data_IF_943960633099
#
_entry.id   IF_943960633099
#
_cell.length_a   1.000
_cell.length_b   1.000
_cell.length_c   1.000
_cell.angle_alpha   90.00
_cell.angle_beta   90.00
_cell.angle_gamma   90.00
#
_symmetry.space_group_name_H-M   'P 1'
#
loop_
_entity.id
_entity.type
_entity.pdbx_description
1 polymer ?
#
# COMPACT_ATOMS: atom_id res chain seq x y z
N UNK A 1 -20.99 17.06 -19.84
CA UNK A 1 -20.02 16.82 -19.52
C UNK A 1 -18.50 17.80 -18.67
N UNK A 2 -19.28 18.49 -18.56
CA UNK A 2 -17.50 19.89 -18.58
C UNK A 2 -17.68 20.31 -16.95
N UNK A 3 -18.76 20.39 -16.26
CA UNK A 3 -18.36 20.97 -15.23
C UNK A 3 -17.53 20.49 -13.65
N UNK A 4 -17.30 19.07 -14.11
CA UNK A 4 -16.42 18.58 -12.97
C UNK A 4 -15.43 19.03 -13.41
N UNK A 5 -14.46 18.87 -14.70
CA UNK A 5 -13.18 19.27 -14.65
C UNK A 5 -13.09 20.66 -14.68
N UNK A 6 -13.89 21.66 -14.62
CA UNK A 6 -13.53 23.01 -14.70
C UNK A 6 -13.80 23.46 -13.45
N UNK A 7 -14.19 22.32 -12.34
CA UNK A 7 -14.27 22.74 -10.64
C UNK A 7 -14.11 22.34 -10.31
N UNK A 8 -12.79 21.39 -10.15
CA UNK A 8 -12.28 20.36 -9.49
C UNK A 8 -11.60 21.08 -8.62
N UNK A 9 -10.94 22.15 -8.11
CA UNK A 9 -10.48 22.79 -6.89
C UNK A 9 -11.76 22.84 -6.14
N UNK A 10 -13.30 23.56 -6.16
CA UNK A 10 -14.06 23.51 -5.76
C UNK A 10 -14.92 22.15 -5.09
N UNK A 11 -14.65 21.01 -5.76
CA UNK A 11 -14.56 19.93 -5.54
C UNK A 11 -14.03 19.26 -4.03
N UNK A 12 -12.36 20.00 -4.50
CA UNK A 12 -11.80 19.51 -3.41
C UNK A 12 -11.69 20.52 -2.10
N UNK A 13 -12.25 21.26 -1.93
CA UNK A 13 -11.85 22.17 -1.13
C UNK A 13 -13.45 22.26 -0.28
N UNK A 14 -14.59 21.61 -1.17
CA UNK A 14 -15.95 20.87 -0.17
C UNK A 14 -15.66 20.01 0.50
N UNK A 15 -14.53 18.64 -0.04
CA UNK A 15 -14.22 17.58 0.42
C UNK A 15 -13.04 17.81 2.03
N UNK A 16 -12.42 18.67 1.58
CA UNK A 16 -11.58 19.16 3.17
C UNK A 16 -11.82 20.08 3.84
N UNK A 17 -13.70 20.30 3.96
CA UNK A 17 -14.17 21.16 4.62
C UNK A 17 -15.38 19.95 5.35
N UNK A 18 -15.08 18.83 4.93
CA UNK A 18 -15.52 17.33 5.40
C UNK A 18 -16.70 16.83 5.27
N UNK A 19 -17.05 17.74 3.76
CA UNK A 19 -18.51 16.80 2.81
C UNK A 19 -17.81 15.78 1.80
N UNK A 20 -17.89 15.10 1.65
CA UNK A 20 -17.69 14.12 0.55
C UNK A 20 -18.08 14.31 -1.32
N UNK A 21 -17.47 14.57 -1.89
CA UNK A 21 -18.00 14.86 -3.40
C UNK A 21 -18.08 13.83 -3.83
N UNK A 22 -19.67 12.93 -4.27
CA UNK A 22 -19.52 11.70 -5.38
C UNK A 22 -19.79 12.54 -6.82
N UNK A 23 -19.15 11.70 -7.30
CA UNK A 23 -18.89 12.26 -9.43
C UNK A 23 -19.58 11.23 -9.65
N UNK A 24 -20.48 11.36 -10.62
CA UNK A 24 -21.22 10.66 -11.08
C UNK A 24 -21.21 10.65 -12.90
N UNK A 25 -21.05 9.75 -14.17
CA UNK A 25 -21.50 9.35 -14.98
C UNK A 25 -22.26 8.96 -15.88
N UNK A 26 -23.27 9.38 -16.32
CA UNK A 26 -24.16 8.88 -16.92
C UNK A 26 -25.60 8.24 -15.64
N UNK A 27 -25.61 8.92 -14.91
CA UNK A 27 -26.07 8.63 -13.41
C UNK A 27 -25.62 7.97 -12.17
N UNK A 28 -24.61 6.96 -12.79
CA UNK A 28 -24.08 6.18 -12.10
C UNK A 28 -22.65 7.11 -11.37
N UNK A 29 -22.75 6.77 -9.94
CA UNK A 29 -21.72 7.05 -9.22
C UNK A 29 -20.06 6.05 -9.86
N UNK A 30 -19.22 7.23 -10.02
CA UNK A 30 -17.50 6.79 -10.57
C UNK A 30 -16.48 6.78 -9.61
N UNK A 31 -16.78 8.14 -9.11
CA UNK A 31 -15.46 8.27 -8.25
C UNK A 31 -16.57 9.29 -7.13
N UNK A 32 -15.29 9.26 -5.51
CA UNK A 32 -15.61 9.48 -4.63
C UNK A 32 -14.32 10.68 -4.35
N UNK A 33 -14.62 11.82 -3.98
CA UNK A 33 -13.39 12.34 -3.53
C UNK A 33 -14.32 13.11 -1.88
N UNK A 34 -13.18 12.37 -1.10
CA UNK A 34 -12.95 12.30 0.03
C UNK A 34 -11.75 13.01 0.77
N UNK A 35 -11.54 13.71 2.05
CA UNK A 35 -10.29 14.28 3.11
C UNK A 35 -9.63 13.14 3.11
N UNK A 36 -8.19 12.76 2.88
CA UNK A 36 -7.57 12.01 2.77
C UNK A 36 -6.95 11.83 4.64
N UNK A 37 -7.19 11.00 5.59
CA UNK A 37 -6.96 10.99 7.07
C UNK A 37 -5.70 11.88 7.42
N UNK A 38 -5.63 12.91 8.09
CA UNK A 38 -4.49 13.32 8.57
C UNK A 38 -3.48 12.52 9.19
N UNK A 39 -4.21 11.95 10.04
CA UNK A 39 -2.91 11.16 11.15
C UNK A 39 -2.16 9.84 10.34
N UNK A 40 -1.13 10.10 10.33
CA UNK A 40 -0.06 9.09 8.76
C UNK A 40 -0.71 7.28 9.11
N UNK A 41 -0.98 7.33 10.49
CA UNK A 41 -1.81 5.58 10.74
C UNK A 41 -2.85 5.38 9.92
N UNK A 42 -3.94 6.49 10.25
CA UNK A 42 -5.16 6.09 9.99
C UNK A 42 -5.14 6.25 8.12
N UNK A 43 -4.33 7.31 7.59
CA UNK A 43 -4.24 7.61 6.35
C UNK A 43 -3.38 6.30 5.64
N UNK A 44 -2.23 5.56 6.24
CA UNK A 44 -2.04 4.01 5.90
C UNK A 44 -3.17 3.08 5.98
N UNK A 45 -3.82 3.36 7.04
CA UNK A 45 -4.56 2.31 7.17
C UNK A 45 -5.93 2.11 5.83
N UNK A 46 -6.38 3.83 5.27
CA UNK A 46 -7.25 4.13 4.26
C UNK A 46 -6.78 3.71 3.33
N UNK A 47 -5.58 4.22 2.62
CA UNK A 47 -4.94 3.62 1.74
C UNK A 47 -4.98 2.23 1.34
N UNK A 48 -4.34 1.55 2.36
CA UNK A 48 -4.29 -0.24 2.50
C UNK A 48 -5.65 -0.87 2.38
N UNK A 49 -7.02 -0.18 2.91
CA UNK A 49 -8.33 -0.62 2.87
C UNK A 49 -8.42 -0.29 1.66
N UNK A 50 -7.88 0.36 0.43
CA UNK A 50 -8.61 0.32 -0.83
C UNK A 50 -8.09 -0.13 -1.79
N UNK A 51 -6.97 -0.57 -1.66
CA UNK A 51 -6.01 -1.34 -2.31
C UNK A 51 -6.29 -2.72 -3.04
N UNK A 52 -6.55 -2.64 -4.25
CA UNK A 52 -7.05 -4.25 -4.21
C UNK A 52 -6.17 -5.45 -4.11
N UNK A 53 -4.43 -5.07 -4.83
CA UNK A 53 -3.93 -6.15 -4.53
C UNK A 53 -3.59 -6.73 -3.30
N UNK A 54 -3.46 -5.37 -2.47
CA UNK A 54 -3.58 -5.74 -0.79
C UNK A 54 -4.60 -6.03 -0.37
N UNK A 55 -5.64 -6.21 -0.21
CA UNK A 55 -6.99 -6.81 -0.51
C UNK A 55 -6.66 -8.26 -0.79
N UNK A 56 -6.61 -8.65 -2.28
CA UNK A 56 -6.56 -9.64 -2.60
C UNK A 56 -5.23 -10.70 -1.36
N UNK A 57 -4.09 -10.18 -1.41
CA UNK A 57 -3.15 -10.42 -0.25
C UNK A 57 -3.86 -11.04 0.93
N UNK A 58 -4.49 -10.22 1.79
CA UNK A 58 -5.10 -10.57 3.28
C UNK A 58 -6.08 -11.35 2.93
N UNK A 59 -7.25 -11.63 2.09
CA UNK A 59 -8.35 -12.47 1.67
C UNK A 59 -7.74 -13.88 1.42
N UNK A 60 -6.50 -14.34 0.45
CA UNK A 60 -5.58 -15.00 0.87
C UNK A 60 -5.09 -15.60 1.81
N UNK A 61 -4.30 -14.75 2.54
CA UNK A 61 -4.07 -15.02 3.80
C UNK A 61 -4.69 -15.64 5.42
N UNK A 62 -6.19 -15.13 4.83
CA UNK A 62 -6.75 -15.26 5.68
C UNK A 62 -7.49 -17.22 5.62
N UNK A 63 -7.42 -17.53 4.07
CA UNK A 63 -7.93 -18.96 3.91
C UNK A 63 -7.17 -19.92 3.88
N UNK A 64 -6.04 -19.31 3.94
CA UNK A 64 -4.37 -20.98 4.13
C UNK A 64 -3.26 -20.36 5.18
N UNK A 65 -3.64 -19.30 6.12
CA UNK A 65 -2.58 -19.02 6.94
C UNK A 65 -3.09 -20.12 8.20
N UNK A 66 -2.15 -20.70 8.89
CA UNK A 66 -2.01 -21.04 10.20
C UNK A 66 -1.22 -19.56 11.13
N UNK A 67 -1.86 -18.91 12.49
CA UNK A 67 -1.65 -17.96 13.23
C UNK A 67 -0.01 -18.53 13.42
N UNK A 68 0.66 -17.40 13.75
CA UNK A 68 1.79 -17.59 14.05
C UNK A 68 2.41 -16.72 15.02
N UNK A 69 2.18 -17.28 16.63
CA UNK A 69 2.56 -16.72 17.82
C UNK A 69 3.37 -15.56 17.49
N UNK A 70 3.04 -14.75 18.44
CA UNK A 70 3.89 -13.44 18.30
C UNK A 70 5.47 -13.70 18.17
N UNK A 71 5.96 -14.40 19.23
CA UNK A 71 7.22 -14.91 19.90
C UNK A 71 8.14 -15.96 18.56
N UNK A 72 7.18 -16.39 17.83
CA UNK A 72 7.96 -17.41 16.61
C UNK A 72 8.05 -16.01 15.20
N UNK A 73 7.25 -15.38 15.10
CA UNK A 73 7.40 -13.94 14.54
C UNK A 73 8.89 -13.45 14.92
N UNK A 74 9.68 -12.72 15.81
CA UNK A 74 10.28 -12.54 15.72
C UNK A 74 11.73 -13.87 15.69
N UNK A 75 11.75 -14.46 16.30
CA UNK A 75 12.94 -16.05 16.11
C UNK A 75 12.37 -15.95 14.18
N UNK A 76 11.51 -16.21 13.88
CA UNK A 76 11.42 -16.18 11.95
C UNK A 76 12.66 -15.10 11.76
N UNK A 77 12.04 -13.81 12.11
CA UNK A 77 12.55 -12.48 11.66
C UNK A 77 14.42 -12.71 11.66
N UNK A 78 14.60 -13.21 12.71
CA UNK A 78 16.18 -12.71 13.08
C UNK A 78 16.59 -14.42 12.26
N UNK A 79 15.89 -15.51 12.18
CA UNK A 79 16.68 -16.31 11.09
C UNK A 79 16.80 -15.93 9.56
N UNK A 80 15.91 -15.42 9.07
CA UNK A 80 16.02 -14.88 7.73
C UNK A 80 17.24 -13.48 7.72
N UNK A 81 16.96 -12.86 8.49
CA UNK A 81 17.95 -11.40 8.74
C UNK A 81 19.69 -12.38 8.99
N UNK A 82 19.59 -13.68 9.38
CA UNK A 82 21.31 -13.91 10.13
C UNK A 82 21.77 -15.02 8.05
N UNK A 83 20.28 -15.28 7.59
CA UNK A 83 20.34 -15.54 6.02
C UNK A 83 20.73 -14.81 4.77
N UNK A 84 20.21 -13.65 5.55
CA UNK A 84 20.51 -12.61 4.08
C UNK A 84 22.06 -12.29 4.47
N UNK A 85 22.19 -12.21 5.60
CA UNK A 85 23.58 -11.73 5.84
C UNK A 85 24.72 -12.68 5.70
N UNK A 86 25.04 -14.03 5.80
CA UNK A 86 25.41 -15.42 5.22
C UNK A 86 25.51 -15.55 3.89
N UNK A 87 24.79 -14.98 2.92
CA UNK A 87 24.86 -15.33 0.83
C UNK A 87 26.49 -14.35 1.02
N UNK A 88 27.24 -14.87 1.00
CA UNK A 88 28.41 -14.26 0.52
C UNK A 88 28.41 -14.05 -1.32
N UNK A 89 28.57 -12.38 -1.25
CA UNK A 89 29.27 -11.98 -2.85
C UNK A 89 30.56 -12.70 -3.43
N UNK A 90 29.60 -14.31 -4.04
CA UNK A 90 30.03 -15.37 -4.89
C UNK A 90 30.37 -14.69 -6.15
N UNK A 91 29.80 -12.86 -6.73
CA UNK A 91 30.57 -12.25 -8.18
C UNK A 91 31.48 -11.51 -8.02
N UNK A 92 32.21 -11.31 -7.18
CA UNK A 92 33.92 -10.50 -8.04
C UNK A 92 34.91 -11.48 -7.51
N UNK A 93 34.89 -11.85 -8.46
CA UNK A 93 36.23 -12.54 -8.87
C UNK A 93 36.68 -13.10 -10.19
N UNK A 94 36.55 -11.72 -11.15
CA UNK A 94 37.23 -11.39 -12.33
C UNK A 94 38.67 -11.23 -11.90
N UNK A 95 39.60 -12.15 -11.53
CA UNK A 95 40.64 -12.06 -12.21
C UNK A 95 41.45 -11.05 -12.49
N UNK A 96 42.15 -10.10 -11.78
CA UNK A 96 43.05 -9.27 -12.98
C UNK A 96 44.41 -10.53 -12.47
N UNK A 97 45.03 -10.24 -14.41
CA UNK A 97 46.02 -11.23 -14.17
C UNK A 97 47.02 -10.61 -14.82
N UNK A 98 47.83 -9.49 -14.15
CA UNK A 98 49.33 -9.22 -15.19
C UNK A 98 49.47 -9.45 -16.42
N UNK A 99 49.55 -8.79 -17.31
CA UNK A 99 50.88 -8.74 -18.09
C UNK A 99 51.13 -7.22 -18.91
#
# INVERSE_FOLDING_TARGET
>A
MAQAKARFSEMIDAARGGEPVVVTRHGEPVVAVVPVPLDPDERERFLLAHNPIFRSIIEVSRDSGEPIPHDDIWRLVAKHRRLAEQEPSSRRSTKTRRS
#
